data_IF_154376077235
#
_entry.id   IF_154376077235
#
_cell.length_a   1.000
_cell.length_b   1.000
_cell.length_c   1.000
_cell.angle_alpha   90.00
_cell.angle_beta   90.00
_cell.angle_gamma   90.00
#
_symmetry.space_group_name_H-M   'P 1'
#
loop_
_entity.id
_entity.type
_entity.pdbx_description
1 polymer ?
#
# COMPACT_ATOMS: atom_id res chain seq x y z
N UNK A 1 7.30 8.13 19.07
CA UNK A 1 7.57 6.60 18.07
C UNK A 1 8.91 6.30 18.32
N UNK A 2 9.19 4.97 18.68
CA UNK A 2 10.46 4.88 18.68
C UNK A 2 11.41 5.04 17.84
N UNK A 3 12.68 5.60 17.50
CA UNK A 3 13.47 5.69 16.46
C UNK A 3 13.77 4.45 15.16
N UNK A 4 13.93 3.67 15.66
CA UNK A 4 13.98 2.43 14.95
C UNK A 4 12.25 2.18 13.95
N UNK A 5 11.18 2.92 14.37
CA UNK A 5 9.95 2.85 13.70
C UNK A 5 9.79 3.56 12.68
N UNK A 6 10.80 4.48 12.66
CA UNK A 6 11.35 5.62 11.15
C UNK A 6 12.20 5.35 10.09
N UNK A 7 13.10 3.66 10.54
CA UNK A 7 13.54 2.84 9.74
C UNK A 7 13.05 2.42 8.43
N UNK A 8 13.16 2.24 7.37
CA UNK A 8 13.13 1.44 6.13
C UNK A 8 13.64 0.92 5.01
N UNK A 9 13.50 0.05 4.35
CA UNK A 9 14.29 -0.30 2.92
C UNK A 9 13.29 -0.49 1.80
N UNK A 10 14.17 0.52 1.35
CA UNK A 10 13.29 0.48 0.11
C UNK A 10 13.29 -0.38 -0.97
N UNK A 11 12.82 -1.60 -1.60
CA UNK A 11 13.34 -2.87 -2.43
C UNK A 11 12.79 -1.87 -4.02
N UNK A 12 13.39 -2.07 -4.85
CA UNK A 12 12.88 -1.81 -6.70
C UNK A 12 12.46 -3.80 -6.88
N UNK A 13 11.04 -3.48 -7.48
CA UNK A 13 10.46 -4.90 -7.98
C UNK A 13 10.44 -4.36 -9.67
N UNK A 14 10.54 -5.19 -10.19
CA UNK A 14 11.03 -5.23 -11.79
C UNK A 14 8.90 -5.20 -11.99
N UNK A 15 8.42 -4.38 -12.85
CA UNK A 15 7.29 -4.64 -13.14
C UNK A 15 7.19 -5.82 -13.97
N UNK A 16 6.00 -6.28 -14.10
CA UNK A 16 6.27 -7.58 -15.10
C UNK A 16 5.75 -6.90 -16.56
N UNK A 17 5.76 -5.90 -17.20
CA UNK A 17 5.95 -4.89 -18.19
C UNK A 17 7.14 -4.44 -18.40
N UNK A 18 7.38 -4.38 -19.57
CA UNK A 18 8.85 -3.38 -19.79
C UNK A 18 10.14 -4.10 -19.62
N UNK A 19 11.32 -4.04 -20.25
CA UNK A 19 12.69 -4.26 -20.12
C UNK A 19 13.45 -3.72 -18.52
N UNK A 20 14.30 -4.72 -18.29
CA UNK A 20 14.70 -4.96 -17.00
C UNK A 20 16.07 -3.44 -16.95
N UNK A 21 16.58 -3.28 -18.51
CA UNK A 21 17.40 -2.07 -18.11
C UNK A 21 17.24 -0.67 -17.50
N UNK A 22 15.88 -0.98 -18.24
CA UNK A 22 14.74 0.15 -18.03
C UNK A 22 14.58 0.98 -16.40
N UNK A 23 15.09 1.78 -16.03
CA UNK A 23 15.07 1.93 -14.18
C UNK A 23 12.92 2.12 -14.07
N UNK A 24 12.43 3.02 -14.89
CA UNK A 24 11.31 3.06 -14.77
C UNK A 24 10.65 2.40 -14.84
N UNK A 25 10.75 0.89 -15.48
CA UNK A 25 9.94 -0.16 -15.16
C UNK A 25 10.65 -0.98 -13.80
N UNK A 26 10.70 -0.54 -13.03
CA UNK A 26 10.95 -0.73 -11.73
C UNK A 26 9.78 -0.44 -10.40
N UNK A 27 8.89 -0.81 -9.54
CA UNK A 27 8.85 -0.63 -8.09
C UNK A 27 8.89 -0.48 -7.54
N UNK A 28 9.39 0.95 -6.74
CA UNK A 28 10.03 0.71 -5.21
C UNK A 28 8.69 0.09 -4.13
N UNK A 29 9.47 -0.72 -3.33
CA UNK A 29 8.09 -0.49 -2.04
C UNK A 29 9.38 -0.98 -1.04
N UNK A 30 8.56 -0.27 -0.06
CA UNK A 30 8.68 0.14 1.07
C UNK A 30 8.69 -0.79 2.23
N UNK A 31 9.80 -1.32 2.73
CA UNK A 31 9.46 -2.49 3.62
C UNK A 31 9.77 -1.76 5.46
N UNK A 32 8.77 -1.87 6.40
CA UNK A 32 8.76 -1.31 7.17
C UNK A 32 9.15 -2.63 8.47
N UNK A 33 9.66 -2.42 9.80
CA UNK A 33 8.93 -3.40 10.85
C UNK A 33 7.99 -4.21 10.71
N UNK A 34 8.02 -4.75 11.71
CA UNK A 34 6.84 -5.54 12.13
C UNK A 34 6.02 -4.98 13.21
N UNK A 35 6.79 -3.87 13.49
CA UNK A 35 5.64 -3.55 14.82
C UNK A 35 5.21 -2.09 13.89
N UNK A 36 5.89 -1.89 13.29
CA UNK A 36 5.05 -0.70 12.28
C UNK A 36 4.12 -1.31 11.36
N UNK A 37 4.05 -2.49 11.01
CA UNK A 37 3.42 -2.63 10.12
C UNK A 37 1.61 -2.81 11.23
N UNK A 38 2.00 -3.77 12.53
CA UNK A 38 0.79 -4.15 13.16
C UNK A 38 0.74 -2.52 13.67
N UNK A 39 1.12 -1.17 14.00
CA UNK A 39 0.74 0.10 14.32
C UNK A 39 -0.32 0.24 12.69
N UNK A 40 0.63 0.54 12.02
CA UNK A 40 -0.49 0.88 10.46
C UNK A 40 -1.89 0.39 10.11
N UNK A 41 -2.09 -0.84 10.59
CA UNK A 41 -3.44 -1.48 10.84
C UNK A 41 -4.19 -1.10 11.54
N UNK A 42 -3.74 -0.85 12.65
CA UNK A 42 -4.72 0.07 14.20
C UNK A 42 -4.89 1.51 13.36
N UNK A 43 -3.91 2.38 13.06
CA UNK A 43 -4.34 3.53 12.26
C UNK A 43 -5.62 3.69 11.50
N UNK A 44 -5.15 2.16 10.46
CA UNK A 44 -6.08 2.55 9.33
C UNK A 44 -7.54 1.86 9.91
N UNK A 45 -7.50 1.32 10.97
CA UNK A 45 -8.84 0.67 11.03
C UNK A 45 -9.66 1.81 11.95
N UNK A 46 -9.37 2.65 12.70
CA UNK A 46 -9.62 3.62 13.62
C UNK A 46 -10.11 4.86 12.75
N UNK A 47 -8.82 4.87 11.34
CA UNK A 47 -9.46 5.85 10.51
C UNK A 47 -11.31 5.64 9.93
N UNK A 48 -11.05 4.63 9.46
CA UNK A 48 -11.87 3.60 8.64
C UNK A 48 -13.60 4.23 9.82
N UNK A 49 -13.13 3.68 10.88
CA UNK A 49 -14.27 4.56 11.70
C UNK A 49 -14.95 5.85 11.72
N UNK A 50 -13.82 6.74 11.63
CA UNK A 50 -13.87 8.08 11.73
C UNK A 50 -13.82 8.71 10.60
N UNK A 51 -13.45 8.15 9.20
CA UNK A 51 -13.82 8.76 7.99
C UNK A 51 -15.15 8.27 6.82
N UNK A 52 -16.18 8.87 6.52
CA UNK A 52 -17.09 8.60 5.42
C UNK A 52 -16.51 8.31 4.43
N UNK A 53 -15.90 7.37 3.54
CA UNK A 53 -15.45 7.22 2.21
C UNK A 53 -16.57 7.34 0.91
N UNK A 54 -16.26 7.77 -0.02
CA UNK A 54 -17.14 7.94 -0.92
C UNK A 54 -17.31 6.70 -1.57
N UNK A 55 -18.86 5.98 -2.35
CA UNK A 55 -19.17 5.31 -2.85
C UNK A 55 -18.71 4.70 -4.23
N UNK A 56 -17.96 5.84 -4.58
CA UNK A 56 -17.10 5.79 -5.81
C UNK A 56 -15.74 5.38 -5.75
N UNK A 57 -15.38 5.21 -4.32
CA UNK A 57 -14.30 4.72 -4.04
C UNK A 57 -13.93 3.08 -4.18
N UNK A 58 -13.26 2.43 -5.29
CA UNK A 58 -13.00 0.93 -5.41
C UNK A 58 -11.33 0.57 -4.72
N UNK A 59 -11.03 1.97 -4.66
CA UNK A 59 -9.69 1.01 -4.40
C UNK A 59 -9.39 1.34 -2.81
N UNK A 60 -8.73 -0.42 -2.25
CA UNK A 60 -8.86 -0.40 -1.16
C UNK A 60 -9.80 -0.51 -0.15
N UNK A 61 -10.89 -0.74 -0.52
CA UNK A 61 -12.11 -1.19 0.11
C UNK A 61 -12.58 -2.56 0.02
N UNK A 62 -13.00 -2.76 1.37
CA UNK A 62 -13.90 -4.10 1.31
C UNK A 62 -14.43 -4.43 -0.05
N UNK A 63 -15.19 -5.59 -0.18
CA UNK A 63 -15.61 -6.32 -0.94
C UNK A 63 -15.25 -5.39 -2.57
N UNK A 64 -14.53 -4.38 -2.64
CA UNK A 64 -14.44 -3.50 -3.77
C UNK A 64 -13.35 -4.26 -5.04
N UNK A 65 -13.44 -5.33 -5.38
CA UNK A 65 -11.95 -5.44 -6.32
C UNK A 65 -12.19 -4.84 -7.54
N UNK A 66 -11.36 -4.99 -8.32
CA UNK A 66 -11.05 -4.36 -9.64
C UNK A 66 -12.02 -4.80 -10.72
N UNK A 67 -11.87 -5.87 -10.70
CA UNK A 67 -12.70 -6.89 -11.53
C UNK A 67 -14.26 -6.39 -11.96
N UNK A 68 -14.70 -5.78 -10.49
CA UNK A 68 -15.97 -5.17 -10.62
C UNK A 68 -16.16 -3.86 -11.53
N UNK A 69 -15.61 -3.05 -11.94
CA UNK A 69 -15.06 -2.16 -12.18
C UNK A 69 -15.45 -1.83 -13.97
N UNK A 70 -14.81 -3.13 -14.09
CA UNK A 70 -15.26 -3.38 -15.78
C UNK A 70 -16.14 -4.11 -16.67
N UNK A 71 -17.83 -4.22 -15.69
CA UNK A 71 -18.47 -4.64 -16.65
C UNK A 71 -19.08 -3.51 -17.02
#
# INVERSE_FOLDING_TARGET
MPDDWRNSTIVPILKQKGDAPECFNYRGIKLISHRMKIYERLVDSRLKEMVSISQVQWGFMPESSTTALVM
#
